data_IF_628236909669
#
_entry.id   IF_628236909669
#
_cell.length_a   1.000
_cell.length_b   1.000
_cell.length_c   1.000
_cell.angle_alpha   90.00
_cell.angle_beta   90.00
_cell.angle_gamma   90.00
#
_symmetry.space_group_name_H-M   'P 1'
#
loop_
_entity.id
_entity.type
_entity.pdbx_description
1 polymer ?
#
# COMPACT_ATOMS: atom_id res chain seq x y z
N UNK A 1 -41.04 7.90 8.49
CA UNK A 1 -41.34 7.37 9.95
C UNK A 1 -40.66 6.90 10.07
N UNK A 2 -39.46 6.45 10.66
CA UNK A 2 -38.40 5.42 10.59
C UNK A 2 -37.34 5.44 11.99
N UNK A 3 -38.17 5.10 13.27
CA UNK A 3 -38.07 4.69 14.64
C UNK A 3 -36.43 4.19 14.69
N UNK A 4 -35.32 4.80 15.07
CA UNK A 4 -34.43 4.24 15.65
C UNK A 4 -34.30 3.58 17.26
N UNK A 5 -33.99 2.37 17.16
CA UNK A 5 -34.07 1.89 18.45
C UNK A 5 -32.41 2.07 18.64
N UNK A 6 -31.81 2.38 19.86
CA UNK A 6 -30.70 2.78 20.47
C UNK A 6 -30.20 1.02 20.34
N UNK A 7 -28.70 1.39 19.33
CA UNK A 7 -27.72 0.20 19.63
C UNK A 7 -27.25 0.41 20.83
N UNK A 8 -27.16 -0.90 21.59
CA UNK A 8 -26.33 -1.26 22.82
C UNK A 8 -24.62 -0.97 22.42
N UNK A 9 -24.35 0.10 23.32
CA UNK A 9 -23.20 0.34 23.68
C UNK A 9 -21.85 -0.58 23.98
N UNK A 10 -21.79 -1.10 23.41
CA UNK A 10 -20.58 -2.20 23.64
C UNK A 10 -18.85 -1.26 23.60
N UNK A 11 -18.59 -1.22 25.00
CA UNK A 11 -17.07 -0.23 24.93
C UNK A 11 -15.89 -0.74 23.92
N UNK A 12 -15.74 0.87 24.00
CA UNK A 12 -14.92 1.15 22.41
C UNK A 12 -13.30 0.83 23.12
N UNK A 13 -12.50 -0.41 22.37
CA UNK A 13 -11.29 -0.75 23.29
C UNK A 13 -10.65 0.79 22.66
N UNK A 14 -9.73 1.21 24.16
CA UNK A 14 -8.83 2.23 23.78
C UNK A 14 -7.47 1.61 23.04
N UNK A 15 -6.69 2.81 22.93
CA UNK A 15 -5.74 2.67 21.84
C UNK A 15 -4.67 1.89 22.96
N UNK A 16 -4.44 2.08 23.88
CA UNK A 16 -3.84 0.72 24.99
C UNK A 16 -4.26 -0.36 24.65
N UNK A 17 -5.99 -0.46 24.68
CA UNK A 17 -5.69 -2.27 24.68
C UNK A 17 -5.25 -2.60 23.33
N UNK A 18 -5.02 -1.97 22.65
CA UNK A 18 -4.01 -2.65 21.27
C UNK A 18 -3.06 -3.57 21.27
N UNK A 19 -2.51 -3.03 22.37
CA UNK A 19 -1.07 -3.13 22.77
C UNK A 19 -1.15 -4.20 23.57
N UNK A 20 -2.07 -5.09 24.58
CA UNK A 20 -2.11 -6.21 25.08
C UNK A 20 -2.24 -7.09 24.70
N UNK A 21 -3.33 -7.96 23.69
CA UNK A 21 -3.81 -8.25 23.22
C UNK A 21 -3.09 -9.61 22.42
N UNK A 22 -1.67 -8.85 22.01
CA UNK A 22 -0.43 -10.28 21.81
C UNK A 22 0.30 -10.75 23.33
N UNK A 23 0.18 -11.03 24.25
CA UNK A 23 0.71 -11.32 25.58
C UNK A 23 -0.19 -12.30 25.79
N UNK A 24 -1.11 -13.27 25.30
CA UNK A 24 -1.39 -14.61 25.30
C UNK A 24 -0.92 -15.38 24.63
N UNK A 25 -0.57 -15.98 24.77
CA UNK A 25 -0.12 -17.26 24.33
C UNK A 25 -0.41 -18.18 23.84
N UNK A 26 -0.77 -18.51 22.68
CA UNK A 26 -0.83 -19.80 22.02
C UNK A 26 -0.30 -20.56 22.72
N UNK A 27 -0.96 -21.81 22.71
CA UNK A 27 -0.26 -23.46 23.60
C UNK A 27 0.59 -24.21 22.09
N UNK A 28 1.52 -24.55 22.32
CA UNK A 28 1.87 -25.34 21.19
C UNK A 28 1.50 -26.17 20.20
N UNK A 29 1.49 -26.31 18.83
CA UNK A 29 1.28 -27.67 17.88
C UNK A 29 2.67 -27.69 17.17
N UNK A 30 3.00 -29.25 16.97
CA UNK A 30 4.04 -29.26 16.12
C UNK A 30 4.37 -29.20 15.29
N UNK A 31 5.36 -28.87 14.99
CA UNK A 31 6.52 -29.18 13.69
C UNK A 31 5.72 -29.96 12.46
N UNK A 32 6.14 -29.22 10.88
CA UNK A 32 6.18 -29.55 9.80
C UNK A 32 6.85 -28.49 9.32
N UNK A 33 7.86 -28.71 8.72
CA UNK A 33 8.89 -28.43 7.34
C UNK A 33 9.37 -26.55 6.95
N UNK A 34 10.69 -26.72 7.21
CA UNK A 34 11.06 -25.21 6.71
C UNK A 34 10.90 -24.86 5.81
N UNK A 35 10.53 -23.84 5.61
CA UNK A 35 10.86 -22.89 4.57
C UNK A 35 11.60 -21.66 4.93
N UNK A 36 12.85 -21.70 4.71
CA UNK A 36 13.77 -20.29 5.32
C UNK A 36 13.55 -18.85 4.78
N UNK A 37 12.70 -18.84 5.31
CA UNK A 37 12.97 -17.01 4.70
C UNK A 37 14.39 -16.51 5.25
N UNK A 38 14.90 -16.27 4.66
CA UNK A 38 16.27 -15.14 5.06
C UNK A 38 16.04 -13.49 5.48
N UNK A 39 16.05 -13.77 6.85
CA UNK A 39 16.14 -12.17 7.96
C UNK A 39 17.48 -11.12 6.50
N UNK A 40 16.84 -9.97 6.10
CA UNK A 40 17.33 -9.55 5.51
C UNK A 40 18.23 -8.66 6.78
N UNK A 41 19.78 -9.03 6.75
CA UNK A 41 20.17 -7.99 7.50
C UNK A 41 19.83 -6.59 6.91
N UNK A 42 21.00 -5.58 7.82
CA UNK A 42 20.91 -4.34 7.01
C UNK A 42 22.54 -3.98 6.41
N UNK A 43 22.68 -4.02 4.99
CA UNK A 43 23.21 -3.22 4.05
C UNK A 43 24.67 -3.57 5.04
N UNK A 44 25.44 -4.23 4.43
CA UNK A 44 26.86 -4.04 4.22
C UNK A 44 27.22 -4.35 3.30
N UNK A 45 28.01 -3.80 2.37
CA UNK A 45 28.53 -3.31 1.11
C UNK A 45 29.91 -3.97 0.97
N UNK A 46 30.14 -5.41 0.39
CA UNK A 46 31.24 -5.83 -0.31
C UNK A 46 30.79 -7.04 -0.93
N UNK A 47 30.84 -6.55 -2.69
CA UNK A 47 31.00 -7.53 -3.61
C UNK A 47 29.76 -7.00 -4.18
N UNK A 48 29.61 -6.81 -5.69
CA UNK A 48 28.98 -6.49 -6.54
C UNK A 48 28.57 -7.85 -7.39
N UNK A 49 27.23 -8.56 -6.62
CA UNK A 49 26.52 -9.71 -7.37
C UNK A 49 25.56 -8.71 -7.66
N UNK A 50 25.36 -8.37 -8.83
CA UNK A 50 24.17 -8.35 -9.56
C UNK A 50 23.33 -9.28 -8.98
N UNK A 51 22.38 -8.86 -8.85
CA UNK A 51 20.79 -9.90 -8.42
C UNK A 51 20.16 -9.89 -9.40
N UNK A 52 20.22 -11.29 -10.15
CA UNK A 52 19.05 -11.33 -11.29
C UNK A 52 18.03 -10.64 -11.65
N UNK A 53 16.82 -10.62 -12.07
CA UNK A 53 15.77 -9.82 -12.21
C UNK A 53 14.65 -11.04 -11.88
N UNK A 54 14.85 -12.25 -11.42
CA UNK A 54 14.10 -13.48 -10.91
C UNK A 54 14.26 -13.12 -9.23
N UNK A 55 15.64 -12.42 -8.63
CA UNK A 55 15.63 -12.74 -7.39
C UNK A 55 15.17 -12.01 -6.66
N UNK A 56 14.00 -10.33 -7.28
CA UNK A 56 13.71 -9.02 -6.91
C UNK A 56 12.20 -8.98 -7.36
N UNK A 57 11.30 -10.15 -8.03
CA UNK A 57 9.80 -10.03 -8.21
C UNK A 57 9.17 -10.90 -7.09
N UNK A 58 7.89 -10.55 -6.60
CA UNK A 58 7.27 -10.71 -6.05
C UNK A 58 6.37 -11.42 -6.81
N UNK A 59 5.44 -12.73 -6.27
CA UNK A 59 4.17 -13.17 -6.93
C UNK A 59 3.01 -12.88 -6.55
N UNK A 60 2.38 -12.32 -7.10
CA UNK A 60 1.04 -11.67 -6.20
C UNK A 60 -0.23 -11.70 -6.80
N UNK A 61 0.16 -12.92 -7.63
CA UNK A 61 -1.58 -13.74 -8.02
C UNK A 61 -0.89 -15.41 -9.06
N UNK A 62 -1.73 -16.54 -8.61
CA UNK A 62 -1.86 -17.41 -9.51
C UNK A 62 -2.97 -17.59 -9.45
N UNK A 63 -3.31 -17.86 -11.33
CA UNK A 63 -4.51 -18.41 -11.73
C UNK A 63 -4.50 -20.62 -11.66
N UNK A 64 -5.69 -20.65 -11.51
CA UNK A 64 -6.23 -22.05 -11.42
C UNK A 64 -5.12 -22.83 -12.13
N UNK A 65 -5.59 -23.66 -12.17
CA UNK A 65 -4.40 -25.20 -13.06
C UNK A 65 -5.69 -25.37 -14.56
N UNK A 66 -5.05 -25.26 -15.29
CA UNK A 66 -5.46 -25.54 -16.85
C UNK A 66 -4.81 -26.11 -17.73
N UNK A 67 -6.02 -27.61 -17.65
CA UNK A 67 -5.46 -28.61 -18.98
C UNK A 67 -5.57 -28.39 -20.46
N UNK A 68 -5.14 -29.11 -21.59
CA UNK A 68 -5.85 -28.99 -22.88
C UNK A 68 -6.54 -28.96 -23.20
N UNK A 69 -7.62 -29.09 -22.24
CA UNK A 69 -9.00 -28.56 -23.02
C UNK A 69 -10.10 -27.74 -21.84
N UNK A 70 -9.56 -26.85 -21.04
CA UNK A 70 -9.47 -25.63 -20.29
C UNK A 70 -8.76 -24.17 -20.21
N UNK A 71 -8.03 -24.16 -21.48
CA UNK A 71 -6.95 -23.28 -21.65
C UNK A 71 -7.89 -21.98 -22.33
N UNK A 72 -7.93 -20.79 -21.49
CA UNK A 72 -8.59 -19.94 -21.60
C UNK A 72 -8.30 -19.51 -23.27
N UNK A 73 -9.29 -19.05 -23.83
CA UNK A 73 -9.15 -18.95 -25.47
C UNK A 73 -8.18 -17.80 -25.67
N UNK A 74 -8.43 -16.42 -24.50
CA UNK A 74 -7.85 -15.41 -24.41
C UNK A 74 -5.69 -15.84 -24.56
N UNK A 75 -5.72 -16.81 -23.68
CA UNK A 75 -4.13 -17.12 -24.12
C UNK A 75 -3.54 -17.72 -25.02
N UNK A 76 -4.48 -18.40 -26.04
CA UNK A 76 -4.54 -19.20 -27.23
C UNK A 76 -4.35 -18.23 -28.30
N UNK A 77 -4.58 -16.84 -27.96
CA UNK A 77 -4.71 -15.89 -28.89
C UNK A 77 -3.42 -14.64 -28.99
N UNK A 78 -3.49 -13.82 -29.40
CA UNK A 78 -2.67 -12.94 -29.71
C UNK A 78 -2.65 -12.14 -28.09
N UNK A 79 -1.88 -11.98 -26.98
CA UNK A 79 -1.88 -11.24 -25.73
C UNK A 79 -0.51 -10.86 -25.95
N UNK A 80 -0.50 -10.21 -24.24
CA UNK A 80 0.73 -9.72 -23.84
C UNK A 80 0.47 -9.17 -22.24
N UNK A 81 1.58 -9.06 -21.23
CA UNK A 81 0.82 -8.93 -20.13
C UNK A 81 0.94 -7.01 -19.62
N UNK A 82 0.19 -6.87 -18.37
CA UNK A 82 0.32 -5.07 -18.31
C UNK A 82 2.03 -4.83 -18.11
N UNK A 83 2.00 -3.60 -18.14
CA UNK A 83 3.37 -2.75 -17.82
C UNK A 83 3.34 -3.13 -16.55
N UNK A 84 4.66 -3.29 -16.17
CA UNK A 84 5.53 -4.00 -14.81
C UNK A 84 4.69 -5.21 -13.73
N UNK A 85 4.27 -6.28 -15.25
CA UNK A 85 3.74 -7.65 -14.61
C UNK A 85 4.72 -8.36 -15.97
N UNK A 86 5.24 -9.09 -14.70
CA UNK A 86 6.09 -10.22 -15.74
C UNK A 86 5.01 -11.67 -15.30
N UNK A 87 5.11 -12.80 -16.19
CA UNK A 87 4.49 -13.96 -16.52
C UNK A 87 5.19 -15.22 -15.94
N UNK A 88 4.84 -15.94 -15.51
CA UNK A 88 5.44 -17.56 -15.59
C UNK A 88 4.55 -18.53 -15.54
N UNK A 89 5.00 -18.86 -16.40
CA UNK A 89 3.93 -20.32 -16.64
C UNK A 89 4.66 -21.50 -16.45
N UNK A 90 4.17 -22.36 -15.27
CA UNK A 90 4.46 -23.74 -14.88
C UNK A 90 3.87 -24.63 -15.54
N UNK A 91 4.69 -25.91 -16.09
CA UNK A 91 4.01 -26.97 -16.34
C UNK A 91 4.14 -28.10 -15.05
N UNK A 92 2.84 -28.91 -14.56
CA UNK A 92 2.91 -29.86 -14.26
C UNK A 92 2.89 -31.21 -14.70
N UNK A 93 2.45 -31.54 -15.78
CA UNK A 93 2.45 -32.58 -16.78
C UNK A 93 2.15 -32.05 -18.37
N UNK A 94 2.39 -33.27 -19.33
CA UNK A 94 2.57 -33.16 -20.48
C UNK A 94 3.63 -31.94 -21.09
N UNK A 95 3.09 -31.74 -21.99
CA UNK A 95 4.13 -30.43 -23.30
C UNK A 95 2.89 -29.06 -23.52
N UNK A 96 3.67 -27.80 -23.88
CA UNK A 96 2.51 -26.75 -24.48
C UNK A 96 3.97 -25.93 -25.14
N UNK A 97 3.19 -25.83 -26.13
CA UNK A 97 3.57 -24.93 -27.25
C UNK A 97 3.73 -23.15 -26.35
N UNK A 98 4.67 -22.28 -26.75
CA UNK A 98 4.62 -21.49 -26.55
C UNK A 98 4.94 -20.76 -27.73
N UNK A 99 4.63 -19.85 -28.30
CA UNK A 99 4.86 -18.98 -29.26
C UNK A 99 5.26 -17.17 -28.71
N UNK A 100 6.46 -16.64 -29.10
CA UNK A 100 6.76 -15.29 -29.21
C UNK A 100 6.35 -14.28 -30.35
N UNK A 101 5.54 -13.53 -30.08
CA UNK A 101 4.97 -12.89 -31.48
C UNK A 101 6.15 -11.14 -31.21
N UNK A 102 5.77 -10.85 -32.18
CA UNK A 102 5.92 -9.65 -32.67
C UNK A 102 5.01 -8.73 -32.74
N UNK A 103 4.45 -7.77 -33.01
CA UNK A 103 3.73 -6.33 -33.02
C UNK A 103 2.35 -6.65 -34.21
N UNK A 104 2.51 -7.08 -34.89
CA UNK A 104 1.92 -7.69 -36.01
C UNK A 104 1.31 -8.97 -35.92
N UNK A 105 1.70 -10.20 -34.79
CA UNK A 105 1.14 -11.03 -34.21
C UNK A 105 2.11 -12.54 -35.31
N UNK A 106 2.92 -11.83 -36.09
CA UNK A 106 4.00 -13.29 -36.55
C UNK A 106 4.45 -13.70 -35.59
N UNK A 107 4.86 -14.79 -35.98
CA UNK A 107 5.93 -15.80 -34.66
C UNK A 107 6.90 -15.79 -35.41
N UNK A 108 7.90 -15.42 -34.08
CA UNK A 108 9.21 -14.60 -34.08
C UNK A 108 10.13 -15.86 -33.84
N UNK A 109 9.73 -16.56 -32.52
CA UNK A 109 10.10 -17.94 -32.24
C UNK A 109 8.82 -18.61 -31.38
N UNK A 110 9.24 -20.51 -31.63
CA UNK A 110 8.72 -21.07 -31.11
C UNK A 110 9.37 -21.67 -30.16
N UNK A 111 8.58 -22.68 -29.10
CA UNK A 111 9.76 -22.99 -27.84
C UNK A 111 8.19 -24.28 -27.76
N UNK A 112 9.34 -25.44 -27.23
CA UNK A 112 8.40 -26.66 -26.79
C UNK A 112 8.50 -26.78 -25.16
N UNK A 113 7.52 -26.64 -24.06
CA UNK A 113 7.44 -26.61 -22.60
C UNK A 113 7.09 -27.79 -22.13
N UNK A 114 7.85 -28.23 -21.31
CA UNK A 114 7.50 -29.61 -20.49
C UNK A 114 7.86 -29.34 -19.07
N UNK A 115 7.48 -30.48 -18.09
CA UNK A 115 7.82 -30.04 -16.58
C UNK A 115 9.24 -29.83 -16.16
N UNK A 116 9.92 -30.50 -17.14
CA UNK A 116 11.57 -30.61 -17.06
C UNK A 116 12.28 -29.21 -17.62
N UNK A 117 11.63 -27.88 -18.41
CA UNK A 117 11.95 -27.14 -19.30
C UNK A 117 11.99 -25.90 -17.75
N UNK A 118 13.29 -25.08 -17.86
CA UNK A 118 13.58 -24.31 -17.09
C UNK A 118 12.44 -22.71 -17.92
N UNK A 119 11.67 -22.59 -17.59
CA UNK A 119 10.78 -21.73 -18.59
C UNK A 119 11.12 -20.22 -17.92
N UNK A 120 11.53 -19.40 -18.68
CA UNK A 120 12.03 -17.83 -17.94
C UNK A 120 10.82 -17.25 -17.83
N UNK A 121 10.74 -16.09 -17.35
CA UNK A 121 9.66 -15.01 -16.87
C UNK A 121 9.36 -14.80 -18.28
N UNK A 122 8.08 -14.03 -18.75
CA UNK A 122 7.92 -13.18 -19.85
C UNK A 122 7.32 -12.07 -19.15
N UNK A 123 8.46 -10.84 -19.84
CA UNK A 123 8.23 -9.76 -19.84
C UNK A 123 6.95 -8.91 -20.01
N UNK A 124 7.06 -8.13 -19.48
CA UNK A 124 5.72 -7.10 -19.26
C UNK A 124 5.48 -6.24 -20.67
N UNK A 125 4.70 -6.93 -21.30
CA UNK A 125 4.33 -6.10 -22.70
C UNK A 125 4.37 -7.05 -23.76
N UNK A 126 4.98 -8.07 -24.06
CA UNK A 126 5.62 -9.50 -24.54
C UNK A 126 4.77 -9.99 -25.28
N UNK A 127 4.68 -9.61 -26.49
CA UNK A 127 3.68 -10.98 -27.53
C UNK A 127 3.67 -11.86 -27.59
N UNK A 128 3.14 -12.38 -27.03
CA UNK A 128 2.82 -13.83 -27.15
C UNK A 128 1.55 -14.89 -27.40
N UNK A 129 1.33 -16.22 -27.47
CA UNK A 129 0.52 -16.59 -27.20
C UNK A 129 0.95 -18.21 -26.99
N UNK A 130 -0.23 -19.35 -26.44
CA UNK A 130 0.52 -20.64 -26.01
C UNK A 130 -0.83 -21.49 -26.44
N UNK A 131 -0.50 -22.89 -27.00
CA UNK A 131 -1.19 -23.98 -27.40
C UNK A 131 -0.86 -25.08 -26.30
N UNK A 132 -1.91 -26.14 -26.28
CA UNK A 132 -1.37 -27.51 -25.69
C UNK A 132 -0.82 -28.53 -27.39
N UNK A 133 0.27 -29.08 -26.42
CA UNK A 133 1.09 -29.99 -27.20
C UNK A 133 0.94 -31.04 -26.89
N UNK A 134 0.11 -31.96 -26.23
CA UNK A 134 -0.39 -32.99 -25.29
C UNK A 134 -1.46 -33.15 -24.81
N UNK A 135 -2.42 -34.22 -24.83
CA UNK A 135 -3.43 -34.43 -24.22
C UNK A 135 -3.36 -34.25 -22.75
N UNK A 136 -2.58 -34.58 -21.94
CA UNK A 136 -2.06 -34.55 -20.66
C UNK A 136 -1.65 -33.16 -19.93
N UNK A 137 -1.48 -32.20 -20.95
CA UNK A 137 -1.07 -31.26 -20.56
C UNK A 137 -1.96 -30.78 -19.10
N UNK A 138 -0.80 -30.41 -17.59
CA UNK A 138 -1.58 -29.59 -17.04
C UNK A 138 -0.44 -28.59 -16.51
N UNK A 139 -1.10 -27.20 -16.05
CA UNK A 139 -0.26 -26.07 -16.08
C UNK A 139 -1.13 -25.12 -15.19
N UNK A 140 -0.29 -24.43 -14.91
CA UNK A 140 -0.57 -23.00 -14.24
C UNK A 140 0.10 -21.46 -14.75
N UNK A 141 -0.71 -20.15 -14.38
CA UNK A 141 0.37 -19.11 -14.63
C UNK A 141 0.17 -18.30 -13.27
N UNK A 142 1.77 -17.69 -13.33
CA UNK A 142 1.60 -16.94 -11.86
C UNK A 142 2.02 -15.44 -12.29
N UNK A 143 1.62 -14.47 -11.94
CA UNK A 143 1.95 -13.11 -12.11
C UNK A 143 2.99 -12.48 -11.29
N UNK A 144 4.02 -11.81 -11.04
CA UNK A 144 4.89 -11.25 -11.06
C UNK A 144 4.98 -9.64 -11.03
N UNK A 145 5.41 -9.01 -9.82
CA UNK A 145 5.45 -7.66 -9.68
C UNK A 145 7.02 -6.82 -9.24
N UNK A 146 7.58 -5.74 -9.27
CA UNK A 146 8.60 -5.30 -8.42
C UNK A 146 7.98 -5.31 -7.21
N UNK A 147 8.92 -5.33 -5.91
CA UNK A 147 8.31 -5.39 -4.56
C UNK A 147 7.12 -3.66 -4.06
N UNK A 148 7.50 -2.96 -5.42
CA UNK A 148 6.77 -1.54 -4.98
C UNK A 148 6.02 -1.48 -5.35
N UNK A 149 5.73 -2.84 -6.11
CA UNK A 149 4.22 -2.20 -6.90
C UNK A 149 2.88 -3.36 -6.45
N UNK A 150 3.79 -4.56 -5.47
CA UNK A 150 3.07 -5.70 -5.04
C UNK A 150 1.68 -5.68 -3.75
N UNK A 151 2.11 -4.19 -3.14
CA UNK A 151 0.60 -3.98 -2.49
C UNK A 151 -1.12 -3.64 -3.60
N UNK A 152 -0.01 -3.00 -4.57
CA UNK A 152 -0.95 -2.37 -5.66
C UNK A 152 -1.86 -3.32 -6.64
N UNK A 153 -0.58 -4.09 -7.17
CA UNK A 153 -1.21 -4.92 -7.82
C UNK A 153 -2.35 -6.48 -6.78
N UNK A 154 -1.89 -6.56 -5.78
CA UNK A 154 -2.02 -7.33 -4.82
C UNK A 154 -3.72 -7.24 -4.52
N UNK A 155 -3.33 -5.80 -3.57
CA UNK A 155 -4.74 -5.81 -2.92
C UNK A 155 -5.70 -4.08 -3.39
N UNK A 156 -4.80 -3.75 -4.61
CA UNK A 156 -5.57 -2.31 -5.24
C UNK A 156 -5.49 -1.18 -4.32
N UNK A 157 -4.05 -1.31 -3.49
CA UNK A 157 -3.56 -0.30 -2.34
C UNK A 157 -2.50 0.74 -3.05
N UNK A 158 -2.37 1.48 -3.99
CA UNK A 158 -1.24 2.49 -3.68
C UNK A 158 -1.26 3.38 -2.99
N UNK A 159 0.37 3.26 -2.59
CA UNK A 159 0.67 4.56 -1.55
C UNK A 159 0.28 6.13 -2.00
N UNK A 160 0.26 7.18 -1.16
CA UNK A 160 0.28 8.31 -1.46
C UNK A 160 1.60 8.65 -2.11
N UNK A 161 1.25 9.44 -3.18
CA UNK A 161 3.18 9.50 -3.71
C UNK A 161 3.84 10.31 -2.89
N UNK A 162 3.68 11.39 -1.59
CA UNK A 162 4.63 12.51 -1.10
C UNK A 162 4.62 11.04 0.29
N UNK A 163 4.20 10.21 0.68
CA UNK A 163 4.57 8.99 0.83
C UNK A 163 5.88 8.09 0.02
N UNK A 164 5.72 7.97 -1.15
CA UNK A 164 6.14 7.29 -2.06
C UNK A 164 7.57 8.14 -2.01
N UNK A 165 7.13 9.40 -2.15
CA UNK A 165 8.59 10.47 -2.49
C UNK A 165 9.41 10.32 -0.67
N UNK A 166 8.86 10.59 0.09
CA UNK A 166 9.09 10.92 1.21
C UNK A 166 10.44 9.00 2.09
N UNK A 167 9.63 8.37 1.63
CA UNK A 167 10.60 7.15 1.81
C UNK A 167 11.56 6.96 0.64
N UNK A 168 11.68 7.01 -0.76
CA UNK A 168 12.65 7.08 -1.64
C UNK A 168 13.52 8.10 -1.45
N UNK A 169 13.61 9.29 -0.72
CA UNK A 169 14.53 10.15 -0.50
C UNK A 169 15.18 9.60 0.51
N UNK A 170 14.99 8.87 1.25
CA UNK A 170 15.85 8.17 2.77
C UNK A 170 15.44 9.24 3.85
N UNK A 171 14.44 9.85 3.66
CA UNK A 171 13.96 10.94 5.06
C UNK A 171 13.12 9.61 5.89
N UNK A 172 12.19 9.08 5.71
CA UNK A 172 11.65 8.46 6.35
C UNK A 172 11.85 6.72 6.35
N UNK A 173 12.36 6.21 8.01
CA UNK A 173 13.18 4.65 7.54
C UNK A 173 12.03 4.06 8.53
N UNK A 174 12.20 2.95 8.62
CA UNK A 174 11.30 2.43 9.31
C UNK A 174 11.45 2.24 11.10
N UNK A 175 10.66 2.46 11.66
CA UNK A 175 10.09 2.64 12.88
C UNK A 175 9.18 2.20 13.36
N UNK A 176 8.25 3.15 14.17
CA UNK A 176 7.35 3.26 14.99
C UNK A 176 6.40 4.15 13.77
N UNK A 177 5.37 3.65 13.05
CA UNK A 177 4.69 4.69 12.43
C UNK A 177 2.86 4.94 12.94
N UNK A 178 2.52 6.11 13.01
CA UNK A 178 1.09 6.45 13.02
C UNK A 178 0.59 7.36 11.75
N UNK A 179 -0.79 6.13 11.15
CA UNK A 179 -1.10 6.49 10.05
C UNK A 179 -2.58 7.25 10.42
N UNK A 180 -2.59 8.29 10.41
CA UNK A 180 -4.05 9.01 11.47
C UNK A 180 -4.88 9.42 10.23
N UNK A 181 -6.24 8.59 9.89
CA UNK A 181 -7.36 8.39 9.32
C UNK A 181 -6.56 7.73 8.10
N UNK A 182 -6.24 6.44 8.38
CA UNK A 182 -5.80 5.54 7.02
C UNK A 182 -6.82 4.83 6.28
N UNK A 183 -7.97 5.39 6.38
CA UNK A 183 -8.81 4.65 5.10
C UNK A 183 -8.84 3.25 4.71
N UNK A 184 -8.64 3.17 4.25
CA UNK A 184 -8.12 1.58 3.21
C UNK A 184 -6.79 1.32 3.01
N UNK A 185 -6.33 1.79 4.56
CA UNK A 185 -4.77 1.51 4.60
C UNK A 185 -3.74 1.19 3.33
N UNK A 186 -3.88 2.04 2.26
CA UNK A 186 -2.78 2.43 1.20
C UNK A 186 -1.68 2.81 1.56
N UNK A 187 -1.24 3.20 2.79
CA UNK A 187 -0.11 4.16 3.15
C UNK A 187 0.51 3.47 4.18
N UNK A 188 -0.11 3.01 4.88
CA UNK A 188 -0.30 1.58 6.58
C UNK A 188 0.61 -0.10 5.98
N UNK A 189 -0.26 -0.09 4.89
CA UNK A 189 0.32 -0.88 4.01
C UNK A 189 1.49 -1.19 3.63
N UNK A 190 1.78 -0.27 2.66
CA UNK A 190 2.81 0.03 1.95
C UNK A 190 3.77 0.05 3.13
N UNK A 191 4.05 1.04 4.13
CA UNK A 191 5.01 1.54 5.21
C UNK A 191 5.16 -0.15 6.15
N UNK A 192 4.18 -0.57 6.10
CA UNK A 192 4.48 -1.83 7.15
C UNK A 192 5.68 -3.30 5.85
N UNK A 193 5.12 -3.17 4.66
CA UNK A 193 5.32 -4.38 3.91
C UNK A 193 7.27 -3.41 3.76
N UNK A 194 7.28 -2.43 4.16
CA UNK A 194 9.37 -1.91 4.53
C UNK A 194 9.91 -1.95 5.81
N UNK A 195 9.02 -2.62 6.98
CA UNK A 195 9.07 -2.87 7.85
C UNK A 195 9.15 -2.05 9.27
N UNK A 196 8.49 -0.93 8.65
CA UNK A 196 7.46 -0.26 9.43
C UNK A 196 6.63 -0.69 11.22
N UNK A 197 6.94 -0.42 12.03
CA UNK A 197 5.53 -1.19 13.29
C UNK A 197 4.46 -0.20 13.35
N UNK A 198 3.46 -0.42 12.26
CA UNK A 198 2.57 0.80 11.95
C UNK A 198 1.06 0.89 12.94
N UNK A 199 0.64 1.83 13.80
CA UNK A 199 0.09 2.03 13.93
C UNK A 199 -1.51 2.58 12.93
N UNK A 200 -2.09 2.39 12.35
CA UNK A 200 -3.29 2.58 11.78
C UNK A 200 -4.90 2.34 12.00
N UNK A 201 -5.15 4.15 12.11
CA UNK A 201 -6.63 4.15 12.93
C UNK A 201 -7.41 4.98 11.90
N UNK A 202 -8.20 4.76 11.83
CA UNK A 202 -9.68 5.66 11.60
C UNK A 202 -10.82 5.34 11.81
N UNK A 203 -11.78 6.35 12.00
CA UNK A 203 -13.60 6.19 12.02
C UNK A 203 -13.96 4.81 11.38
N UNK A 204 -13.59 4.43 10.24
CA UNK A 204 -14.37 3.40 9.30
C UNK A 204 -13.61 1.83 9.99
N UNK A 205 -14.39 1.27 10.52
CA UNK A 205 -14.22 0.01 11.48
C UNK A 205 -13.84 -1.02 10.43
N UNK A 206 -14.67 -0.53 9.63
CA UNK A 206 -14.76 -1.84 8.12
C UNK A 206 -13.66 -1.99 7.67
N UNK A 207 -13.22 -0.90 7.04
CA UNK A 207 -11.68 -0.58 6.78
C UNK A 207 -10.28 -0.62 7.37
N UNK A 208 -10.71 -0.30 8.77
CA UNK A 208 -9.24 -1.18 9.93
C UNK A 208 -9.76 -2.37 9.77
N UNK A 209 -10.82 -3.14 10.04
CA UNK A 209 -11.03 -4.58 10.18
C UNK A 209 -9.74 -5.42 8.42
N UNK A 210 -10.05 -5.16 7.34
CA UNK A 210 -9.59 -5.00 6.16
C UNK A 210 -8.35 -4.98 6.96
N UNK A 211 -7.57 -3.90 7.15
CA UNK A 211 -6.22 -3.98 7.23
C UNK A 211 -5.97 -4.68 7.90
N UNK A 212 -6.33 -5.18 9.01
CA UNK A 212 -5.73 -5.99 9.88
C UNK A 212 -5.76 -7.10 9.04
N UNK A 213 -6.76 -7.46 8.69
CA UNK A 213 -6.78 -9.32 7.40
C UNK A 213 -5.66 -8.97 6.89
N UNK A 214 -5.20 -8.29 5.74
CA UNK A 214 -4.23 -7.75 5.29
C UNK A 214 -3.30 -8.21 5.73
N UNK A 215 -2.59 -7.55 6.81
CA UNK A 215 -1.27 -7.68 7.65
C UNK A 215 -1.16 -8.83 8.26
N UNK A 216 -2.13 -9.70 8.81
CA UNK A 216 -1.97 -10.69 9.64
C UNK A 216 -2.03 -12.00 8.35
N UNK A 217 -2.55 -11.85 6.79
CA UNK A 217 -2.01 -12.38 5.90
C UNK A 217 -0.79 -12.54 5.01
N UNK A 218 -0.14 -11.16 5.08
CA UNK A 218 1.32 -10.61 4.76
C UNK A 218 1.88 -10.91 5.87
N UNK A 219 2.12 -11.24 6.98
CA UNK A 219 2.64 -11.11 8.37
C UNK A 219 3.35 -9.89 8.35
N UNK A 220 2.51 -8.30 8.16
CA UNK A 220 3.27 -7.30 8.62
C UNK A 220 2.65 -7.11 10.17
N UNK A 221 3.87 -6.48 10.50
CA UNK A 221 3.51 -5.50 12.22
C UNK A 221 2.76 -4.15 11.78
N UNK A 222 1.26 -4.62 12.07
CA UNK A 222 0.32 -3.30 11.74
C UNK A 222 -0.63 -4.05 12.67
N UNK A 223 -0.82 -2.73 13.57
CA UNK A 223 -2.09 -2.70 14.89
C UNK A 223 -2.82 -1.66 14.08
N UNK A 224 -3.99 -2.36 13.16
CA UNK A 224 -5.21 -1.62 13.21
C UNK A 224 -6.77 -0.98 13.65
N UNK A 225 -7.42 -0.07 13.83
CA UNK A 225 -8.21 0.16 14.96
C UNK A 225 -9.13 1.08 14.28
N UNK A 226 -10.08 1.24 14.97
CA UNK A 226 -11.24 2.54 15.31
C UNK A 226 -10.60 3.85 16.36
N UNK A 227 -10.49 4.67 15.89
CA UNK A 227 -10.12 5.79 16.21
C UNK A 227 -10.82 7.25 15.49
N UNK A 228 -11.73 8.22 16.57
CA UNK A 228 -12.13 9.33 16.20
C UNK A 228 -10.99 10.66 16.75
N UNK A 229 -10.52 10.77 15.63
CA UNK A 229 -9.45 11.83 15.69
C UNK A 229 -10.21 13.45 16.47
N UNK A 230 -11.29 13.28 15.98
CA UNK A 230 -12.25 15.17 16.59
C UNK A 230 -11.97 14.63 18.26
N UNK A 231 -12.80 13.37 18.49
CA UNK A 231 -12.71 13.10 19.93
C UNK A 231 -12.34 12.53 20.85
N UNK A 232 -10.90 12.32 20.72
CA UNK A 232 -9.98 11.77 21.51
C UNK A 232 -8.43 12.18 20.92
N UNK A 233 -7.68 12.72 22.29
CA UNK A 233 -5.68 12.80 22.17
C UNK A 233 -5.58 11.50 22.41
N UNK A 234 -4.50 11.66 21.19
CA UNK A 234 -3.29 10.21 21.39
C UNK A 234 -2.67 10.32 22.26
N UNK A 235 -2.94 8.75 23.33
CA UNK A 235 -2.13 8.70 24.63
C UNK A 235 -0.75 9.42 25.04
N UNK A 236 -0.12 9.81 25.77
CA UNK A 236 1.00 10.45 26.21
C UNK A 236 1.58 9.18 26.50
N UNK A 237 1.30 7.56 26.41
CA UNK A 237 2.41 6.91 26.56
C UNK A 237 3.45 6.36 24.93
N UNK A 238 2.15 6.84 23.82
CA UNK A 238 2.56 6.95 22.73
C UNK A 238 3.37 7.68 22.18
N UNK A 239 4.27 7.19 21.02
CA UNK A 239 5.00 8.25 20.71
C UNK A 239 5.56 7.36 19.21
N UNK A 240 6.09 8.08 17.98
CA UNK A 240 6.12 7.71 16.81
C UNK A 240 7.27 8.52 16.02
N UNK A 241 8.00 7.70 15.57
CA UNK A 241 9.14 8.42 14.89
C UNK A 241 8.31 8.65 14.00
N UNK A 242 7.03 8.26 12.98
CA UNK A 242 7.03 8.87 11.78
C UNK A 242 5.30 9.06 12.08
N UNK A 243 4.60 10.29 11.57
CA UNK A 243 2.74 10.25 12.15
C UNK A 243 2.84 10.85 10.81
N UNK A 244 1.83 10.59 9.97
CA UNK A 244 1.10 10.84 8.77
C UNK A 244 -0.73 11.21 9.21
N UNK A 245 -0.93 12.20 8.26
CA UNK A 245 -2.62 12.27 7.50
C UNK A 245 -2.45 12.80 6.05
N UNK A 246 -3.00 11.86 5.67
CA UNK A 246 -3.06 12.45 3.99
C UNK A 246 -4.47 12.35 3.60
N UNK A 247 -4.67 13.91 2.99
CA UNK A 247 -6.55 13.71 2.77
C UNK A 247 -7.33 13.38 3.77
N UNK A 248 -7.24 13.77 5.21
CA UNK A 248 -7.88 13.65 6.07
C UNK A 248 -8.57 14.84 7.19
N UNK A 249 -7.55 15.94 7.50
CA UNK A 249 -8.16 17.23 7.69
C UNK A 249 -9.40 17.69 7.17
N UNK A 250 -9.15 17.83 6.21
CA UNK A 250 -10.84 18.44 5.43
C UNK A 250 -11.58 17.98 5.96
N UNK A 251 -12.07 17.18 6.23
CA UNK A 251 -13.23 16.49 6.91
C UNK A 251 -13.03 16.47 8.49
N UNK A 252 -12.24 17.47 9.63
CA UNK A 252 -12.32 16.94 11.03
C UNK A 252 -13.22 18.46 11.18
N UNK A 253 -13.33 18.48 12.41
CA UNK A 253 -14.06 19.51 13.33
C UNK A 253 -13.08 20.75 13.01
N UNK A 254 -13.24 21.74 12.79
CA UNK A 254 -12.18 23.07 12.66
C UNK A 254 -11.63 23.20 13.83
N UNK A 255 -12.62 23.31 15.00
CA UNK A 255 -12.03 23.91 16.30
C UNK A 255 -11.67 22.96 17.11
N UNK A 256 -11.18 21.64 16.40
CA UNK A 256 -9.85 20.62 16.94
C UNK A 256 -8.99 20.55 16.32
N UNK A 257 -8.36 21.37 14.72
CA UNK A 257 -7.55 21.64 14.34
C UNK A 257 -6.05 21.90 14.78
N UNK A 258 -6.29 22.67 15.74
CA UNK A 258 -5.00 23.37 16.42
C UNK A 258 -4.64 22.05 17.39
N UNK A 259 -5.18 21.64 18.06
CA UNK A 259 -5.16 20.38 19.23
C UNK A 259 -4.79 19.35 18.71
N UNK A 260 -5.19 18.57 17.49
CA UNK A 260 -4.76 17.21 16.85
C UNK A 260 -3.37 17.82 16.11
N UNK A 261 -3.25 19.02 15.94
CA UNK A 261 -2.08 19.00 15.34
C UNK A 261 -0.82 19.68 16.27
N UNK A 262 -1.48 20.15 17.51
CA UNK A 262 -0.37 20.16 18.72
C UNK A 262 -0.33 18.82 19.26
N UNK A 263 -0.97 17.86 19.26
CA UNK A 263 -1.31 16.38 19.90
C UNK A 263 -0.18 15.36 18.77
N UNK A 264 -0.41 15.76 17.92
CA UNK A 264 0.83 14.68 16.44
C UNK A 264 2.26 15.82 16.87
N UNK A 265 2.78 16.81 17.31
CA UNK A 265 3.87 17.52 17.50
C UNK A 265 4.26 16.48 18.69
N UNK A 266 3.40 16.68 19.92
CA UNK A 266 3.98 16.13 20.90
C UNK A 266 4.30 14.38 20.74
N UNK A 267 3.30 14.35 20.02
CA UNK A 267 4.03 12.33 20.14
C UNK A 267 4.69 12.24 19.36
N UNK A 268 5.22 12.94 18.42
CA UNK A 268 6.79 12.83 17.53
C UNK A 268 7.53 12.86 18.75
N UNK A 269 8.75 12.21 18.14
CA UNK A 269 9.85 12.27 19.03
C UNK A 269 11.01 13.07 18.17
N UNK A 270 11.95 13.25 18.95
CA UNK A 270 12.75 14.06 18.48
C UNK A 270 13.32 13.43 17.49
N UNK A 271 13.93 14.18 16.30
CA UNK A 271 14.43 13.66 14.71
C UNK A 271 13.83 12.66 14.52
N UNK A 272 12.24 12.72 14.73
CA UNK A 272 10.92 12.06 13.64
C UNK A 272 10.45 13.17 13.01
N UNK A 273 9.36 12.88 12.51
CA UNK A 273 8.71 13.42 11.37
C UNK A 273 7.15 13.28 11.37
N UNK A 274 6.20 14.16 10.85
CA UNK A 274 5.03 14.37 10.70
C UNK A 274 5.15 14.73 9.19
N UNK A 275 4.03 14.22 8.01
CA UNK A 275 3.55 14.64 7.17
C UNK A 275 1.85 14.80 6.76
N UNK A 276 1.57 15.91 6.54
CA UNK A 276 0.25 16.42 6.60
C UNK A 276 -0.08 16.33 5.15
N UNK A 277 -1.10 15.87 4.26
CA UNK A 277 -1.95 16.81 2.87
C UNK A 277 -3.35 16.60 2.81
N UNK A 278 -3.19 18.04 3.23
CA UNK A 278 -5.06 18.67 3.25
C UNK A 278 -5.29 19.44 2.01
N UNK A 279 -6.37 19.62 1.54
CA UNK A 279 -7.09 20.86 1.12
C UNK A 279 -6.89 22.54 1.33
N UNK A 280 -6.91 23.07 0.49
CA UNK A 280 -6.50 24.29 0.85
C UNK A 280 -7.94 25.43 0.24
N UNK A 281 -7.99 26.04 0.48
CA UNK A 281 -9.52 27.53 0.17
C UNK A 281 -8.51 29.02 0.32
N UNK A 282 -8.37 29.29 -0.80
CA UNK A 282 -7.40 30.32 -1.65
C UNK A 282 -7.87 31.46 -2.17
N UNK A 283 -7.53 32.69 -2.08
CA UNK A 283 -8.57 33.37 -3.15
C UNK A 283 -7.87 33.08 -4.42
N UNK A 284 -6.64 32.89 -5.14
CA UNK A 284 -6.31 32.12 -6.12
C UNK A 284 -7.10 30.91 -6.56
N UNK A 285 -7.49 29.94 -5.85
CA UNK A 285 -7.76 28.97 -5.80
C UNK A 285 -8.79 28.33 -5.07
N UNK A 286 -10.49 28.90 -5.08
CA UNK A 286 -11.20 28.46 -3.80
C UNK A 286 -11.52 27.44 -4.20
N UNK A 287 -11.85 26.62 -2.98
CA UNK A 287 -12.38 25.18 -2.63
C UNK A 287 -13.53 25.30 -2.84
N UNK A 288 -13.90 24.23 -4.25
CA UNK A 288 -15.65 23.88 -4.52
C UNK A 288 -15.92 23.12 -3.85
N UNK A 289 -15.15 22.40 -3.04
CA UNK A 289 -15.99 21.01 -2.42
C UNK A 289 -16.43 21.54 -0.53
N UNK A 290 -17.63 20.89 -0.28
CA UNK A 290 -18.16 21.30 1.16
C UNK A 290 -17.41 20.55 2.12
N UNK A 291 -16.32 20.86 2.42
CA UNK A 291 -15.27 20.68 3.32
C UNK A 291 -15.18 20.96 4.66
N UNK A 292 -15.91 20.83 5.60
CA UNK A 292 -15.89 21.10 7.18
C UNK A 292 -14.41 22.39 7.13
N UNK A 293 -13.35 22.08 6.74
CA UNK A 293 -11.98 22.28 6.94
C UNK A 293 -11.28 22.09 5.93
N UNK A 294 -10.52 23.52 5.48
CA UNK A 294 -9.52 23.56 4.79
C UNK A 294 -8.30 24.57 5.68
N UNK A 295 -6.97 24.44 4.39
CA UNK A 295 -6.13 25.47 5.06
C UNK A 295 -5.99 26.51 4.43
N UNK A 296 -5.64 28.23 5.20
CA UNK A 296 -5.14 29.06 3.94
C UNK A 296 -3.91 29.05 3.90
N UNK A 297 -4.04 30.02 3.33
CA UNK A 297 -2.17 30.11 2.85
C UNK A 297 -1.03 30.32 4.00
N UNK A 298 -0.70 29.74 4.39
CA UNK A 298 1.02 29.48 4.93
C UNK A 298 0.51 28.91 6.33
N UNK A 299 -1.05 28.34 6.45
CA UNK A 299 -1.18 28.32 7.85
C UNK A 299 -0.75 26.84 8.53
N UNK A 300 -0.89 26.21 7.65
CA UNK A 300 -0.37 24.72 7.60
C UNK A 300 1.48 24.77 7.85
N UNK A 301 1.95 26.04 7.53
CA UNK A 301 3.54 26.00 7.91
C UNK A 301 3.80 26.85 9.17
N UNK A 302 2.56 27.49 9.73
CA UNK A 302 3.08 28.57 10.71
C UNK A 302 2.84 27.20 12.36
N UNK A 303 1.75 26.23 12.01
CA UNK A 303 1.82 25.42 12.96
C UNK A 303 2.86 24.73 13.31
N UNK A 304 4.15 24.23 11.87
CA UNK A 304 5.63 24.13 12.74
C UNK A 304 6.61 24.70 12.43
N UNK A 305 6.49 26.12 12.60
CA UNK A 305 7.32 27.12 12.89
C UNK A 305 8.58 27.07 13.47
N UNK A 306 8.80 26.19 14.06
CA UNK A 306 10.08 25.55 15.17
C UNK A 306 10.23 24.21 14.43
N UNK A 307 10.21 23.45 13.63
CA UNK A 307 10.48 22.56 12.97
C UNK A 307 11.13 22.55 11.39
N UNK A 308 11.96 21.50 11.38
CA UNK A 308 12.56 21.71 9.85
C UNK A 308 11.45 21.21 8.90
N UNK A 309 10.93 22.33 8.29
CA UNK A 309 10.49 21.93 7.02
C UNK A 309 11.12 21.48 6.06
N UNK A 310 11.50 19.49 5.75
CA UNK A 310 12.32 19.18 4.56
C UNK A 310 11.46 19.18 3.12
N UNK A 311 10.02 19.28 3.04
CA UNK A 311 9.06 19.86 2.08
C UNK A 311 8.06 20.28 2.40
N UNK A 312 7.80 21.40 1.89
CA UNK A 312 6.63 22.32 1.65
C UNK A 312 5.94 22.85 0.43
N UNK A 313 4.64 22.60 -0.10
CA UNK A 313 4.38 23.68 -1.02
C UNK A 313 2.55 23.58 -0.59
N UNK A 314 2.15 24.14 -1.58
CA UNK A 314 0.63 24.72 -1.95
C UNK A 314 0.45 24.56 -3.26
N UNK A 315 0.25 23.30 -3.87
CA UNK A 315 0.72 23.02 -4.96
C UNK A 315 -1.03 22.70 -5.29
N UNK A 316 -1.60 22.84 -7.06
CA UNK A 316 -2.60 22.52 -7.35
C UNK A 316 -2.55 20.86 -7.33
N UNK A 317 -3.25 20.26 -7.27
CA UNK A 317 -3.58 18.22 -7.55
C UNK A 317 -5.21 18.05 -7.52
N UNK A 318 -5.10 17.19 -7.68
CA UNK A 318 -6.96 16.41 -8.24
C UNK A 318 -7.12 15.22 -7.43
N UNK A 319 -8.57 15.46 -7.36
CA UNK A 319 -9.05 14.54 -6.39
C UNK A 319 -9.61 13.25 -7.11
N UNK A 320 -9.94 11.57 -6.76
CA UNK A 320 -9.54 11.00 -7.59
C UNK A 320 -11.38 10.63 -7.60
N UNK A 321 -12.10 11.39 -7.45
CA UNK A 321 -13.56 11.89 -7.65
C UNK A 321 -13.88 13.14 -8.83
N UNK A 322 -14.50 12.82 -9.81
CA UNK A 322 -14.82 13.38 -10.79
C UNK A 322 -16.02 14.76 -10.94
N UNK A 323 -16.47 15.86 -11.81
CA UNK A 323 -16.54 16.51 -11.76
C UNK A 323 -18.15 15.97 -12.86
N UNK A 324 -19.35 17.05 -12.55
CA UNK A 324 -20.14 16.60 -13.62
C UNK A 324 -20.04 16.43 -14.88
N UNK A 325 -19.12 16.80 -15.37
CA UNK A 325 -18.33 16.41 -17.06
C UNK A 325 -17.30 15.27 -17.10
N UNK A 326 -17.05 14.89 -16.30
CA UNK A 326 -16.22 13.22 -15.91
C UNK A 326 -14.59 14.08 -15.58
N UNK A 327 -14.45 14.90 -15.34
CA UNK A 327 -13.05 15.70 -15.28
C UNK A 327 -12.41 15.46 -13.56
N UNK A 328 -11.26 15.29 -12.86
CA UNK A 328 -11.02 15.12 -12.42
C UNK A 328 -10.84 16.59 -11.46
N UNK A 329 -11.54 16.68 -10.17
CA UNK A 329 -12.26 17.75 -9.48
C UNK A 329 -10.36 18.49 -9.06
N UNK A 330 -10.24 19.65 -9.39
CA UNK A 330 -8.60 20.34 -9.35
C UNK A 330 -8.97 20.90 -7.92
N UNK A 331 -7.81 20.63 -7.09
CA UNK A 331 -7.76 21.28 -5.97
C UNK A 331 -6.72 21.96 -5.33
N UNK A 332 -6.44 22.86 -4.48
CA UNK A 332 -5.00 23.53 -4.05
C UNK A 332 -4.62 22.43 -2.71
N UNK A 333 -3.57 22.07 -2.29
CA UNK A 333 -3.33 21.35 -1.18
C UNK A 333 -2.32 21.53 -0.66
N UNK A 334 -2.22 21.80 0.50
CA UNK A 334 -0.95 22.18 1.46
C UNK A 334 -0.42 20.61 1.69
N UNK A 335 1.02 20.84 1.51
CA UNK A 335 1.45 19.57 1.49
C UNK A 335 3.18 19.66 2.90
N UNK A 336 2.79 19.06 3.24
CA UNK A 336 4.33 19.54 4.54
C UNK A 336 4.67 18.00 4.67
N UNK A 337 6.49 18.01 5.00
CA UNK A 337 6.97 16.82 5.38
C UNK A 337 8.22 17.89 6.46
N UNK A 338 7.64 18.14 7.60
CA UNK A 338 8.33 18.43 8.87
C UNK A 338 9.12 17.49 9.60
N UNK A 339 10.41 18.23 9.79
CA UNK A 339 11.11 16.69 10.79
C UNK A 339 11.30 18.01 12.28
N UNK A 340 11.05 16.85 13.60
CA UNK A 340 11.31 17.74 15.04
C UNK A 340 12.66 17.80 15.68
N UNK A 341 13.11 18.87 15.42
CA UNK A 341 14.66 19.49 16.11
C UNK A 341 14.79 19.31 17.46
N UNK A 342 13.86 19.38 18.16
CA UNK A 342 13.89 19.69 19.64
C UNK A 342 12.54 18.78 20.54
#
# INVERSE_FOLDING_TARGET
IYTYLPQTLFPIPRLSDLSQEKRLAHPARPFFFFHTFAIIEPYRLKGTHKMTIDQQLLCYKRLPNWTATTLPEMVTQKHNTKVGTWAKLTILSGSLHFYELDEEGEVTAEHLFTPETEIPFVEPQAWHRIAAASDDLECYLSFYCKPEDYMAKKYDTKAHSEILEAVQSGHIKPGRTLDLGCGHGRNALYLASLGHDVTAVDVNNEATQRIQMIADEENYNVRAGYYDINAAALPESETFDFILSTVVFMFLDPDQIPAIIKNMQERTVVGGYNLIVCAMDTEEHPCTMPFPFTFEEGELKNYYSDWELVKYNENLGHLHRLDEYGNPIALQFATMLAKKVK
#
